data_IF_176961428540
#
_entry.id   IF_176961428540
#
_cell.length_a   1.000
_cell.length_b   1.000
_cell.length_c   1.000
_cell.angle_alpha   90.00
_cell.angle_beta   90.00
_cell.angle_gamma   90.00
#
_symmetry.space_group_name_H-M   'P 1'
#
loop_
_entity.id
_entity.type
_entity.pdbx_description
1 polymer ?
#
# COMPACT_ATOMS: atom_id res chain seq x y z
N UNK A 1 -17.18 6.91 -0.41
CA UNK A 1 -15.28 6.13 -0.61
C UNK A 1 -15.70 4.40 -0.10
N UNK A 2 -13.98 4.37 -0.33
CA UNK A 2 -14.31 2.79 -0.10
C UNK A 2 -12.87 2.72 0.59
N UNK A 3 -12.77 1.53 1.29
CA UNK A 3 -11.47 1.66 2.22
C UNK A 3 -10.65 1.06 1.32
N UNK A 4 -9.34 1.64 1.51
CA UNK A 4 -8.17 1.38 0.34
C UNK A 4 -7.15 0.91 1.57
N UNK A 5 -6.19 -0.29 0.88
CA UNK A 5 -4.95 -0.72 1.44
C UNK A 5 -4.06 -0.53 0.08
N UNK A 6 -2.74 0.51 0.20
CA UNK A 6 -1.50 0.51 -0.63
C UNK A 6 -0.18 0.06 -0.38
N UNK A 7 0.65 -0.42 -0.64
CA UNK A 7 1.88 -0.07 -0.35
C UNK A 7 2.83 0.85 -1.17
N UNK A 8 3.84 1.32 -0.41
CA UNK A 8 5.22 1.63 -1.53
C UNK A 8 6.35 1.22 -0.60
N UNK A 9 7.28 0.97 -1.75
CA UNK A 9 8.71 0.48 -1.53
C UNK A 9 9.55 1.43 -1.82
N UNK A 10 9.96 1.78 -0.81
CA UNK A 10 11.51 3.00 -1.32
C UNK A 10 12.46 2.81 -2.19
N UNK A 11 13.12 1.63 -2.27
CA UNK A 11 14.28 1.51 -3.49
C UNK A 11 13.62 1.04 -4.39
N UNK A 12 12.01 1.20 -4.64
CA UNK A 12 11.68 1.08 -6.29
C UNK A 12 11.64 2.14 -7.49
N UNK A 13 12.47 1.71 -8.32
CA UNK A 13 13.03 2.22 -9.29
C UNK A 13 12.27 2.30 -10.83
N UNK A 14 10.91 1.85 -10.21
CA UNK A 14 10.22 1.30 -11.88
C UNK A 14 9.06 2.34 -11.20
N UNK A 15 8.60 2.46 -10.02
CA UNK A 15 7.30 2.57 -9.41
C UNK A 15 7.87 3.64 -8.63
N UNK A 16 8.40 5.10 -8.91
CA UNK A 16 9.42 5.78 -7.79
C UNK A 16 8.39 5.95 -6.47
N UNK A 17 8.83 5.74 -5.19
CA UNK A 17 7.95 6.17 -4.17
C UNK A 17 7.17 7.79 -4.18
N UNK A 18 7.65 8.34 -4.82
CA UNK A 18 7.02 10.17 -5.13
C UNK A 18 5.70 9.73 -5.87
N UNK A 19 5.59 8.86 -6.88
CA UNK A 19 4.35 8.50 -7.70
C UNK A 19 3.40 7.78 -6.35
N UNK A 20 3.93 6.62 -5.64
CA UNK A 20 2.60 6.35 -4.68
C UNK A 20 2.56 6.79 -3.70
N UNK A 21 2.94 8.04 -3.43
CA UNK A 21 3.25 9.08 -2.05
C UNK A 21 1.54 9.91 -3.01
N UNK A 22 1.84 10.58 -4.11
CA UNK A 22 1.06 11.33 -4.53
C UNK A 22 0.09 10.94 -4.41
N UNK A 23 -0.34 9.44 -5.00
CA UNK A 23 -1.36 8.89 -5.12
C UNK A 23 -1.97 8.80 -3.84
N UNK A 24 -1.41 8.52 -2.73
CA UNK A 24 -1.99 7.98 -1.61
C UNK A 24 -2.48 8.97 -0.64
N UNK A 25 -1.61 10.40 -1.13
CA UNK A 25 -2.06 11.85 -0.30
C UNK A 25 -3.21 12.63 -1.22
N UNK A 26 -3.52 12.00 -2.20
CA UNK A 26 -4.46 13.08 -3.35
C UNK A 26 -6.05 11.95 -2.73
N UNK A 27 -5.24 10.60 -2.81
CA UNK A 27 -6.67 9.46 -1.83
C UNK A 27 -7.94 10.06 -1.68
N UNK A 28 -8.99 10.50 -2.42
CA UNK A 28 -10.34 11.23 -0.81
C UNK A 28 -10.56 9.85 -0.35
N UNK A 29 -10.54 8.75 0.10
CA UNK A 29 -10.77 7.32 0.28
C UNK A 29 -10.43 8.09 2.10
N UNK A 30 -11.36 8.20 3.35
CA UNK A 30 -11.86 8.12 4.04
C UNK A 30 -11.21 7.32 5.51
N UNK A 31 -10.91 6.08 4.73
CA UNK A 31 -10.35 4.91 5.34
C UNK A 31 -9.06 4.36 4.20
N UNK A 32 -8.12 4.98 4.74
CA UNK A 32 -6.91 4.79 3.87
C UNK A 32 -5.93 4.02 4.52
N UNK A 33 -5.51 2.71 4.43
CA UNK A 33 -4.20 2.58 5.04
C UNK A 33 -2.84 2.02 3.98
N UNK A 34 -1.79 2.85 3.96
CA UNK A 34 -0.39 2.67 3.93
C UNK A 34 1.28 1.34 4.36
N UNK A 35 1.36 0.42 3.99
CA UNK A 35 2.64 -0.35 4.30
C UNK A 35 3.91 0.71 3.76
N UNK A 36 4.64 0.90 4.17
CA UNK A 36 5.94 1.33 3.56
C UNK A 36 7.04 0.08 3.80
N UNK A 37 7.75 -0.30 2.98
CA UNK A 37 8.55 -0.92 2.90
C UNK A 37 10.00 -0.23 2.56
N UNK A 38 10.92 -0.28 3.80
CA UNK A 38 12.18 0.55 3.45
C UNK A 38 12.71 -0.11 2.56
N UNK A 39 13.39 -1.20 2.55
CA UNK A 39 14.15 -1.67 1.99
C UNK A 39 14.03 -2.63 0.90
N UNK A 40 12.82 -1.91 0.25
CA UNK A 40 12.40 -3.03 -1.17
C UNK A 40 12.42 -2.29 -2.08
N UNK A 41 12.03 -2.94 -3.02
CA UNK A 41 12.20 -2.49 -4.93
C UNK A 41 11.20 -3.12 -4.94
N UNK A 42 11.05 -3.04 -6.49
CA UNK A 42 9.90 -3.58 -7.28
C UNK A 42 8.75 -4.41 -6.57
N UNK A 43 9.52 -5.78 -6.01
CA UNK A 43 8.69 -6.66 -5.41
C UNK A 43 7.82 -5.98 -4.45
N UNK A 44 8.13 -4.51 -3.79
CA UNK A 44 7.08 -4.15 -2.57
C UNK A 44 7.26 -4.66 -1.32
N UNK A 45 5.81 -5.42 -0.68
CA UNK A 45 6.32 -6.08 0.61
C UNK A 45 6.42 -8.07 0.24
N UNK A 46 5.83 -7.84 -1.37
CA UNK A 46 5.77 -9.56 -1.41
C UNK A 46 4.88 -10.24 -1.02
N UNK A 47 5.03 -11.37 -0.25
CA UNK A 47 4.54 -11.81 0.80
C UNK A 47 4.04 -11.27 2.05
N UNK A 48 4.51 -10.47 2.20
CA UNK A 48 4.01 -9.98 3.90
C UNK A 48 3.36 -8.92 3.45
N UNK A 49 3.14 -8.26 2.08
CA UNK A 49 2.13 -7.36 1.79
C UNK A 49 1.03 -8.36 1.88
N UNK A 50 0.95 -9.35 1.03
CA UNK A 50 -0.08 -10.28 0.62
C UNK A 50 -0.74 -10.76 1.39
N UNK A 51 0.04 -11.26 3.13
CA UNK A 51 -1.09 -11.13 4.23
C UNK A 51 -1.67 -9.69 4.71
N UNK A 52 -0.84 -8.83 4.67
CA UNK A 52 -1.78 -7.62 5.38
C UNK A 52 -3.28 -7.24 4.10
N UNK A 53 -3.19 -7.59 3.12
CA UNK A 53 -4.21 -7.47 2.29
C UNK A 53 -5.53 -8.52 3.32
N UNK A 54 -4.74 -9.66 3.18
CA UNK A 54 -5.82 -10.85 3.48
C UNK A 54 -6.51 -10.17 4.99
N UNK A 55 -5.18 -9.89 6.15
CA UNK A 55 -5.80 -9.23 7.30
C UNK A 55 -6.73 -7.47 6.86
N UNK A 56 -6.57 -6.95 5.68
CA UNK A 56 -7.62 -5.59 5.56
C UNK A 56 -8.78 -6.28 5.09
N UNK A 57 -8.80 -7.40 4.16
CA UNK A 57 -10.09 -7.47 3.85
C UNK A 57 -11.00 -8.34 5.02
N UNK A 58 -10.33 -8.96 5.88
CA UNK A 58 -11.31 -9.58 6.91
C UNK A 58 -11.68 -8.44 7.95
N UNK A 59 -11.22 -7.24 8.15
CA UNK A 59 -11.90 -6.38 8.62
C UNK A 59 -13.47 -5.81 8.02
N UNK A 60 -13.70 -6.10 6.98
CA UNK A 60 -14.40 -5.06 5.99
C UNK A 60 -15.91 -6.54 5.70
N UNK A 61 -15.00 -8.00 4.97
CA UNK A 61 -15.87 -8.94 4.83
C UNK A 61 -16.25 -9.71 5.45
N UNK A 62 -17.13 -9.53 6.87
CA UNK A 62 -17.63 -10.33 8.32
C UNK A 62 -18.78 -11.56 8.01
#
# INVERSE_FOLDING_TARGET
TCPTLMSVALLDTVCPPSTGFAVYNHLTSTEKELRVYPYNGHEGGGVIHEEEKYRFVRKYFR
#
